data_IF_088256388499
#
_entry.id   IF_088256388499
#
_cell.length_a   1.000
_cell.length_b   1.000
_cell.length_c   1.000
_cell.angle_alpha   90.00
_cell.angle_beta   90.00
_cell.angle_gamma   90.00
#
_symmetry.space_group_name_H-M   'P 1'
#
loop_
_entity.id
_entity.type
_entity.pdbx_description
1 polymer ?
#
# COMPACT_ATOMS: atom_id res chain seq x y z
N UNK A 1 -12.33 18.33 11.78
CA UNK A 1 -11.84 17.44 13.35
C UNK A 1 -10.20 16.78 12.71
N UNK A 2 -9.43 17.28 13.24
CA UNK A 2 -7.94 17.16 12.69
C UNK A 2 -7.69 15.70 14.58
N UNK A 3 -8.07 14.69 14.04
CA UNK A 3 -7.82 13.87 14.89
C UNK A 3 -6.40 13.85 15.39
N UNK A 4 -5.83 13.82 16.55
CA UNK A 4 -4.70 13.84 16.78
C UNK A 4 -3.90 12.94 17.15
N UNK A 5 -2.62 12.67 16.52
CA UNK A 5 -1.58 11.20 16.04
C UNK A 5 -2.44 10.18 17.63
N UNK A 6 -2.12 10.94 18.45
CA UNK A 6 -2.29 10.16 19.82
C UNK A 6 -3.98 9.86 20.26
N UNK A 7 -4.60 10.27 19.44
CA UNK A 7 -6.34 9.25 19.43
C UNK A 7 -6.32 7.97 18.27
N UNK A 8 -5.45 8.04 17.33
CA UNK A 8 -5.62 7.14 16.33
C UNK A 8 -5.28 5.49 16.75
N UNK A 9 -5.90 4.30 16.14
CA UNK A 9 -5.38 2.55 17.36
C UNK A 9 -4.04 3.10 16.93
N UNK A 10 -3.62 2.16 17.84
CA UNK A 10 -2.38 2.32 18.51
C UNK A 10 -1.83 0.69 18.14
N UNK A 11 -2.58 -0.29 17.96
CA UNK A 11 -2.65 -1.94 17.32
C UNK A 11 -2.08 -2.34 18.98
N UNK A 12 -1.55 -3.88 18.82
CA UNK A 12 -1.31 -4.37 17.45
C UNK A 12 -2.21 -5.19 16.73
N UNK A 13 -2.30 -4.97 15.51
CA UNK A 13 -3.12 -6.18 14.21
C UNK A 13 -2.30 -7.06 13.35
N UNK A 14 -2.77 -7.86 13.44
CA UNK A 14 -2.37 -9.06 12.21
C UNK A 14 -2.22 -9.06 11.10
N UNK A 15 -3.10 -8.54 10.34
CA UNK A 15 -3.99 -8.37 9.17
C UNK A 15 -4.06 -6.89 8.93
N UNK A 16 -3.51 -6.35 8.09
CA UNK A 16 -3.24 -4.89 7.97
C UNK A 16 -3.32 -4.81 6.32
N UNK A 17 -4.26 -3.89 5.69
CA UNK A 17 -4.29 -3.25 4.88
C UNK A 17 -3.75 -1.70 4.59
N UNK A 18 -2.92 -1.38 3.32
CA UNK A 18 -2.29 0.02 3.37
C UNK A 18 -3.15 0.76 2.09
N UNK A 19 -3.59 1.35 1.93
CA UNK A 19 -4.46 2.32 1.11
C UNK A 19 -3.10 3.14 0.49
N UNK A 20 -3.58 3.68 -0.80
CA UNK A 20 -3.24 5.33 -0.99
C UNK A 20 -2.78 5.57 -2.46
N UNK A 21 -2.54 6.53 -3.34
CA UNK A 21 -2.48 6.33 -4.33
C UNK A 21 -0.95 6.62 -4.59
N UNK A 22 -0.87 6.22 -6.13
CA UNK A 22 1.18 5.35 -6.32
C UNK A 22 1.93 6.44 -5.78
N UNK A 23 2.75 6.17 -5.00
CA UNK A 23 3.80 7.63 -4.76
C UNK A 23 3.55 7.46 -3.52
N UNK A 24 2.24 7.45 -2.92
CA UNK A 24 2.43 7.63 -1.47
C UNK A 24 3.06 7.05 -0.02
N UNK A 25 3.90 6.23 -0.58
CA UNK A 25 4.86 5.44 0.30
C UNK A 25 4.08 4.09 1.19
N UNK A 26 3.53 3.41 0.70
CA UNK A 26 2.39 2.59 1.37
C UNK A 26 3.10 1.43 1.15
N UNK A 27 4.48 1.02 0.36
CA UNK A 27 5.61 -0.27 0.19
C UNK A 27 6.19 0.36 1.70
N UNK A 28 6.63 1.88 1.62
CA UNK A 28 7.50 1.99 2.96
C UNK A 28 6.86 1.99 4.08
N UNK A 29 5.68 2.21 4.43
CA UNK A 29 4.86 2.19 5.48
C UNK A 29 4.55 0.76 5.88
N UNK A 30 4.19 -0.09 5.01
CA UNK A 30 3.70 -2.12 5.05
C UNK A 30 5.46 -2.35 6.13
N UNK A 31 6.70 -1.85 5.39
CA UNK A 31 7.90 -2.72 5.89
C UNK A 31 7.98 -1.87 6.95
N UNK A 32 7.45 -0.43 7.44
CA UNK A 32 7.78 -0.16 9.24
C UNK A 32 6.88 -1.21 9.87
N UNK A 33 5.56 -1.09 9.47
CA UNK A 33 4.13 -1.80 9.99
C UNK A 33 4.84 -3.90 10.38
N UNK A 34 5.14 -4.01 9.35
CA UNK A 34 6.33 -5.65 9.33
C UNK A 34 7.19 -5.28 10.81
N UNK A 35 7.94 -4.07 10.67
CA UNK A 35 9.37 -4.63 11.78
C UNK A 35 8.67 -4.13 12.93
N UNK A 36 7.37 -2.94 13.32
CA UNK A 36 7.08 -3.00 14.48
C UNK A 36 5.98 -3.97 14.63
N UNK A 37 5.20 -4.52 14.17
CA UNK A 37 4.67 -5.67 14.90
C UNK A 37 4.65 -7.13 14.29
N UNK A 38 5.73 -7.48 13.89
CA UNK A 38 6.36 -8.77 13.50
C UNK A 38 5.46 -9.48 12.21
N UNK A 39 4.88 -8.62 11.35
CA UNK A 39 4.15 -8.66 10.11
C UNK A 39 4.95 -9.14 9.00
N UNK A 40 3.89 -10.45 8.40
CA UNK A 40 4.59 -10.56 6.79
C UNK A 40 4.12 -9.60 5.56
N UNK A 41 5.22 -8.75 5.62
CA UNK A 41 4.92 -8.34 4.27
C UNK A 41 5.18 -8.66 3.06
N UNK A 42 3.79 -8.46 2.63
CA UNK A 42 3.75 -9.44 0.97
C UNK A 42 3.52 -7.94 0.32
N UNK A 43 4.31 -8.00 -1.04
CA UNK A 43 3.98 -7.05 -2.22
C UNK A 43 3.09 -7.64 -3.45
N UNK A 44 1.69 -7.10 -3.60
CA UNK A 44 0.95 -7.61 -4.54
C UNK A 44 1.57 -7.67 -6.09
N UNK A 45 2.35 -6.51 -6.06
CA UNK A 45 2.79 -6.23 -7.53
C UNK A 45 3.56 -7.29 -7.31
N UNK A 46 4.67 -8.33 -7.04
CA UNK A 46 5.35 -9.78 -6.87
C UNK A 46 4.52 -10.60 -7.17
N UNK A 47 3.35 -10.55 -6.69
CA UNK A 47 2.08 -11.79 -7.49
C UNK A 47 1.78 -11.82 -8.15
N UNK A 48 1.25 -10.07 -8.75
CA UNK A 48 0.33 -9.95 -9.59
C UNK A 48 1.69 -10.15 -11.46
N UNK A 49 3.05 -9.49 -11.21
CA UNK A 49 3.65 -9.14 -12.44
C UNK A 49 4.78 -10.50 -12.35
N UNK A 50 4.49 -11.52 -13.37
CA UNK A 50 5.52 -12.91 -14.03
C UNK A 50 6.55 -11.59 -14.85
N UNK A 51 7.70 -12.75 -15.42
CA UNK A 51 8.23 -12.02 -16.30
C UNK A 51 7.67 -11.29 -17.49
N UNK A 52 8.74 -10.52 -18.18
CA UNK A 52 8.49 -9.46 -18.70
C UNK A 52 6.81 -8.40 -18.46
N UNK A 53 6.71 -8.38 -17.21
CA UNK A 53 5.37 -8.14 -16.69
C UNK A 53 3.82 -8.35 -17.06
N UNK A 54 4.41 -9.99 -17.51
CA UNK A 54 2.47 -10.26 -18.03
C UNK A 54 2.07 -11.08 -16.28
N UNK A 55 0.89 -10.56 -16.29
CA UNK A 55 -0.14 -10.87 -15.64
C UNK A 55 -0.04 -12.38 -15.19
N UNK A 56 0.44 -12.79 -13.76
CA UNK A 56 0.49 -14.34 -13.68
C UNK A 56 -1.02 -14.99 -13.13
N UNK A 57 -1.21 -16.24 -13.69
CA UNK A 57 -2.30 -17.06 -13.76
C UNK A 57 -2.93 -17.51 -11.81
N UNK A 58 -1.60 -17.73 -11.14
CA UNK A 58 -1.77 -18.01 -9.98
C UNK A 58 -1.96 -17.20 -8.85
N UNK A 59 -2.26 -15.89 -9.38
CA UNK A 59 -1.76 -14.61 -8.68
C UNK A 59 -3.06 -14.65 -7.47
N UNK A 60 -4.30 -14.79 -7.91
CA UNK A 60 -5.76 -15.49 -6.86
C UNK A 60 -5.41 -16.64 -5.67
N UNK A 61 -4.82 -17.51 -6.36
CA UNK A 61 -4.60 -18.25 -5.47
C UNK A 61 -3.36 -18.23 -4.68
N UNK A 62 -2.18 -17.59 -5.10
CA UNK A 62 -0.75 -16.90 -4.26
C UNK A 62 -2.07 -15.86 -3.28
N UNK A 63 -2.64 -15.02 -3.79
CA UNK A 63 -3.45 -13.90 -2.71
C UNK A 63 -4.15 -14.99 -1.42
N UNK A 64 -4.72 -15.68 -2.06
CA UNK A 64 -5.73 -16.51 -0.80
C UNK A 64 -4.64 -17.40 -0.01
N UNK A 65 -3.02 -17.74 -0.51
CA UNK A 65 -2.37 -18.60 0.89
C UNK A 65 -1.90 -17.72 1.71
N UNK A 66 -1.38 -16.42 1.26
CA UNK A 66 -0.85 -15.85 2.06
C UNK A 66 -1.86 -15.04 2.96
N UNK A 67 -3.20 -14.83 2.79
CA UNK A 67 -4.57 -14.16 2.86
C UNK A 67 -5.05 -15.10 3.97
N UNK A 68 -4.43 -16.54 3.96
CA UNK A 68 -4.88 -17.62 5.15
C UNK A 68 -4.03 -17.97 6.45
N UNK A 69 -2.45 -17.27 6.22
CA UNK A 69 -1.79 -16.89 7.28
C UNK A 69 -2.25 -15.72 8.52
N UNK A 70 -1.62 -16.20 9.34
CA UNK A 70 -2.16 -15.06 10.61
C UNK A 70 -2.11 -13.70 10.46
N UNK A 71 -0.64 -13.82 10.06
CA UNK A 71 0.02 -11.98 10.22
C UNK A 71 0.92 -11.56 8.78
N UNK A 72 0.12 -10.53 8.61
CA UNK A 72 0.49 -9.89 7.16
C UNK A 72 0.13 -8.70 6.96
N UNK A 73 0.91 -7.76 6.47
CA UNK A 73 0.62 -6.51 5.94
C UNK A 73 0.81 -6.47 4.03
N UNK A 74 -0.22 -5.62 3.69
CA UNK A 74 -0.03 -5.94 1.97
C UNK A 74 -0.75 -4.43 1.46
N UNK A 75 -0.66 -4.00 0.52
CA UNK A 75 -1.18 -2.68 -0.12
C UNK A 75 -2.37 -3.40 -0.56
N UNK A 76 -3.40 -2.34 -0.52
CA UNK A 76 -4.73 -2.66 -0.86
C UNK A 76 -4.65 -2.19 -2.15
N UNK A 77 -4.27 -2.68 -2.82
CA UNK A 77 -4.27 -2.77 -5.22
C UNK A 77 -5.29 -4.14 -5.19
N UNK A 78 -5.49 -4.12 -6.54
CA UNK A 78 -5.73 -5.16 -7.46
C UNK A 78 -7.49 -5.43 -6.96
N UNK A 79 -7.88 -4.86 -6.45
CA UNK A 79 -9.62 -4.78 -6.02
C UNK A 79 -9.98 -5.44 -7.19
N UNK A 80 -9.81 -4.59 -8.03
CA UNK A 80 -10.36 -5.13 -9.46
C UNK A 80 -10.65 -6.01 -10.46
N UNK A 81 -9.19 -6.94 -9.85
CA UNK A 81 -9.07 -7.99 -10.20
C UNK A 81 -9.08 -9.65 -9.48
N UNK A 82 -9.91 -8.71 -7.96
CA UNK A 82 -10.40 -9.87 -7.16
C UNK A 82 -9.57 -9.96 -5.76
N UNK A 83 -8.77 -9.66 -5.38
CA UNK A 83 -7.94 -9.76 -4.66
C UNK A 83 -8.42 -8.77 -3.12
N UNK A 84 -9.42 -7.81 -3.42
CA UNK A 84 -10.15 -7.28 -2.16
C UNK A 84 -11.28 -8.05 -1.62
N UNK A 85 -11.74 -9.38 -2.88
CA UNK A 85 -13.03 -10.03 -1.79
C UNK A 85 -12.31 -11.30 -1.25
N UNK A 86 -11.18 -11.36 -1.50
CA UNK A 86 -9.60 -12.00 -0.81
C UNK A 86 -9.25 -11.53 0.68
N UNK A 87 -8.90 -10.87 0.45
CA UNK A 87 -8.23 -9.87 1.57
C UNK A 87 -8.80 -8.93 2.86
N UNK A 88 -10.30 -8.52 2.12
CA UNK A 88 -11.15 -7.42 2.60
C UNK A 88 -11.49 -8.09 3.79
N UNK A 89 -12.25 -9.44 3.72
CA UNK A 89 -12.87 -9.94 4.89
C UNK A 89 -12.31 -10.58 6.10
N UNK A 90 -10.54 -10.64 5.93
CA UNK A 90 -9.86 -10.85 6.86
C UNK A 90 -8.77 -9.93 7.41
N UNK A 91 -9.11 -8.91 6.68
CA UNK A 91 -7.62 -7.67 7.69
C UNK A 91 -8.73 -7.00 8.76
N UNK A 92 -7.92 -6.78 9.55
CA UNK A 92 -8.66 -5.81 10.88
C UNK A 92 -8.44 -4.10 10.73
N UNK A 93 -6.98 -4.13 10.09
CA UNK A 93 -7.05 -2.74 10.04
C UNK A 93 -6.50 -2.22 8.97
N UNK A 94 -7.14 -1.14 8.18
CA UNK A 94 -6.84 0.06 6.94
C UNK A 94 -6.29 1.00 7.46
N UNK A 95 -4.97 1.22 6.96
CA UNK A 95 -4.44 2.67 6.98
C UNK A 95 -4.52 3.51 5.58
N UNK A 96 -5.03 4.34 5.87
CA UNK A 96 -4.91 5.21 4.65
C UNK A 96 -3.99 6.29 3.97
N UNK A 97 -3.35 6.44 3.26
CA UNK A 97 -2.24 7.47 2.84
C UNK A 97 -3.28 8.67 2.07
N UNK A 98 -3.93 9.11 2.92
CA UNK A 98 -4.83 10.45 2.12
C UNK A 98 -4.31 11.81 2.15
N UNK A 99 -3.04 11.32 1.24
CA UNK A 99 -1.36 13.03 1.01
C UNK A 99 -2.30 13.26 0.21
N UNK A 100 -1.77 14.87 0.09
CA UNK A 100 -2.33 15.93 -1.01
C UNK A 100 -1.75 15.47 -2.47
N UNK A 101 -2.09 15.36 -3.09
CA UNK A 101 -1.38 14.68 -4.43
C UNK A 101 -0.16 15.20 -5.06
N UNK A 102 0.13 16.60 -4.46
CA UNK A 102 1.55 17.33 -4.97
C UNK A 102 2.47 16.14 -4.28
N UNK A 103 2.24 16.07 -2.85
CA UNK A 103 3.35 15.41 -1.99
C UNK A 103 3.64 13.84 -2.48
N UNK A 104 2.62 13.23 -3.26
CA UNK A 104 2.58 11.47 -3.56
C UNK A 104 3.29 11.86 -5.15
N UNK A 105 2.94 12.73 -5.76
CA UNK A 105 3.33 13.22 -7.06
C UNK A 105 5.03 13.47 -6.82
N UNK A 106 5.63 14.18 -6.19
CA UNK A 106 7.29 14.61 -6.06
C UNK A 106 7.64 13.30 -5.86
N UNK A 107 7.44 12.22 -4.79
CA UNK A 107 7.70 10.87 -4.27
C UNK A 107 7.64 9.78 -5.45
N UNK A 108 6.79 10.23 -6.59
CA UNK A 108 6.83 9.10 -7.70
C UNK A 108 7.67 9.63 -8.75
N UNK A 109 7.81 10.96 -8.79
CA UNK A 109 8.99 11.28 -9.94
C UNK A 109 10.69 11.09 -9.16
N UNK A 110 10.77 11.21 -8.03
CA UNK A 110 11.67 11.03 -7.54
C UNK A 110 12.83 9.41 -7.68
N UNK A 111 11.34 8.98 -7.43
CA UNK A 111 11.10 7.02 -7.45
C UNK A 111 11.86 6.78 -8.86
N UNK A 112 10.51 7.23 -9.48
CA UNK A 112 10.75 6.86 -10.81
C UNK A 112 11.94 7.22 -11.43
N UNK A 113 12.92 8.25 -11.21
CA UNK A 113 13.99 8.98 -12.07
C UNK A 113 14.86 7.89 -11.49
N UNK A 114 14.90 8.27 -10.08
CA UNK A 114 16.11 7.35 -9.25
C UNK A 114 16.16 5.64 -9.89
N UNK A 115 15.39 4.91 -10.33
CA UNK A 115 14.72 3.60 -10.63
C UNK A 115 15.29 3.42 -11.91
N UNK A 116 14.77 4.36 -12.97
CA UNK A 116 15.42 4.42 -14.36
C UNK A 116 17.15 4.56 -14.28
N UNK A 117 17.55 5.58 -13.39
CA UNK A 117 19.00 5.61 -14.03
C UNK A 117 20.10 4.45 -12.98
N UNK A 118 19.26 4.00 -12.16
CA UNK A 118 19.63 3.10 -11.22
C UNK A 118 19.82 1.55 -12.24
N UNK A 119 18.67 1.33 -13.11
CA UNK A 119 18.20 -0.18 -13.45
C UNK A 119 17.81 -1.09 -12.57
N UNK A 120 17.36 -0.39 -11.74
CA UNK A 120 16.92 -1.18 -10.47
C UNK A 120 15.64 -2.79 -10.96
N UNK A 121 16.49 -3.53 -10.33
CA UNK A 121 15.78 -4.74 -10.56
C UNK A 121 14.28 -4.69 -9.86
N UNK A 122 12.95 -4.92 -10.33
CA UNK A 122 12.01 -5.40 -9.66
C UNK A 122 11.51 -6.40 -9.55
N UNK A 123 10.52 -6.70 -9.39
CA UNK A 123 9.76 -8.36 -8.98
C UNK A 123 9.85 -9.07 -10.42
N UNK A 124 10.09 -9.88 -10.27
CA UNK A 124 10.63 -10.88 -11.11
C UNK A 124 11.32 -10.79 -12.88
N UNK A 125 12.42 -10.32 -12.30
CA UNK A 125 13.70 -9.68 -13.50
C UNK A 125 13.41 -8.68 -14.12
N UNK A 126 11.98 -8.29 -13.83
CA UNK A 126 11.28 -6.76 -14.42
C UNK A 126 12.05 -5.40 -14.53
N UNK A 127 12.28 -4.41 -15.36
CA UNK A 127 12.98 -3.11 -14.99
C UNK A 127 12.33 -2.33 -15.33
N UNK A 128 11.92 -1.23 -14.11
CA UNK A 128 11.15 0.02 -15.03
C UNK A 128 11.61 0.48 -16.81
N UNK A 129 10.53 0.64 -17.42
CA UNK A 129 11.03 0.97 -18.57
C UNK A 129 12.04 2.48 -18.51
N UNK A 130 12.08 3.24 -19.49
CA UNK A 130 12.95 4.37 -20.10
C UNK A 130 12.34 5.37 -19.74
N UNK A 131 13.04 6.55 -19.25
CA UNK A 131 12.43 7.43 -18.54
C UNK A 131 11.36 8.44 -20.08
N UNK A 132 11.98 7.98 -21.15
CA UNK A 132 10.96 8.68 -22.27
C UNK A 132 9.28 7.81 -22.07
N UNK A 133 9.31 6.76 -21.11
CA UNK A 133 7.63 6.55 -20.87
C UNK A 133 7.08 7.40 -19.85
N UNK A 134 7.37 8.77 -19.58
CA UNK A 134 7.18 9.76 -19.01
C UNK A 134 6.46 11.14 -19.63
N UNK A 135 6.85 10.49 -20.95
CA UNK A 135 5.79 11.06 -21.89
C UNK A 135 5.26 10.71 -23.06
N UNK A 136 4.88 9.55 -22.54
CA UNK A 136 3.95 8.99 -23.49
C UNK A 136 2.53 9.36 -23.00
N UNK A 137 1.44 9.59 -23.79
CA UNK A 137 0.18 10.49 -23.64
C UNK A 137 -0.49 8.99 -23.18
N UNK A 138 -0.63 8.01 -23.42
CA UNK A 138 -0.92 6.33 -23.11
C UNK A 138 -0.99 6.53 -21.38
N UNK A 139 -2.19 6.41 -20.67
CA UNK A 139 -1.64 6.52 -19.32
C UNK A 139 -1.64 5.11 -18.68
N UNK A 140 -1.84 4.09 -19.49
CA UNK A 140 -1.46 2.70 -18.88
C UNK A 140 0.53 2.56 -19.28
N UNK A 141 1.01 3.07 -19.97
CA UNK A 141 2.35 3.29 -20.30
C UNK A 141 2.94 4.15 -19.34
N UNK A 142 2.43 5.18 -19.08
CA UNK A 142 2.87 6.70 -18.35
C UNK A 142 2.36 6.47 -16.85
N UNK A 143 3.18 6.35 -15.60
CA UNK A 143 2.96 5.80 -14.44
C UNK A 143 2.20 7.59 -13.72
N UNK A 144 2.85 8.60 -14.80
CA UNK A 144 2.33 10.10 -14.25
C UNK A 144 0.74 10.42 -14.20
N UNK A 145 0.47 10.07 -15.70
CA UNK A 145 -0.23 10.30 -16.44
C UNK A 145 -1.93 9.21 -15.68
N UNK A 146 -1.03 7.74 -15.01
CA UNK A 146 -1.73 7.05 -14.17
C UNK A 146 -2.49 7.79 -12.94
N UNK A 147 -1.20 7.99 -12.44
CA UNK A 147 -1.61 8.54 -10.72
C UNK A 147 -2.64 9.70 -10.70
N UNK A 148 -2.48 10.81 -11.91
CA UNK A 148 -3.32 11.69 -12.05
C UNK A 148 -4.87 11.28 -12.52
N UNK A 149 -4.86 9.76 -13.35
CA UNK A 149 -6.25 9.61 -13.24
C UNK A 149 -7.07 8.77 -12.53
N UNK A 150 -6.19 8.35 -11.24
CA UNK A 150 -6.29 7.69 -9.94
C UNK A 150 -6.08 8.39 -8.95
N UNK A 151 -5.97 9.75 -9.13
CA UNK A 151 -6.12 10.19 -7.77
C UNK A 151 -6.88 10.40 -6.77
N UNK A 152 -8.33 10.60 -7.19
CA UNK A 152 -9.37 10.60 -6.39
C UNK A 152 -9.92 9.29 -5.90
N UNK A 153 -9.30 8.06 -6.32
CA UNK A 153 -10.31 6.54 -6.29
C UNK A 153 -10.32 6.30 -4.86
N UNK A 154 -9.40 6.23 -4.16
CA UNK A 154 -9.30 6.21 -2.71
C UNK A 154 -10.57 7.07 -1.93
N UNK A 155 -10.93 8.29 -2.33
CA UNK A 155 -11.83 9.02 -1.86
C UNK A 155 -13.12 8.47 -2.11
N UNK A 156 -13.25 8.29 -3.67
CA UNK A 156 -14.69 7.95 -4.05
C UNK A 156 -14.87 6.64 -2.91
N UNK A 157 -13.75 5.47 -3.09
CA UNK A 157 -13.89 4.17 -3.16
C UNK A 157 -14.10 3.48 -1.43
N UNK A 158 -13.87 4.10 -0.48
CA UNK A 158 -13.15 4.17 0.81
C UNK A 158 -14.80 4.20 1.29
N UNK A 159 -15.54 5.26 1.51
CA UNK A 159 -16.81 5.11 2.23
C UNK A 159 -17.43 3.33 2.04
N UNK A 160 -17.73 3.33 0.78
CA UNK A 160 -18.35 2.24 -0.06
C UNK A 160 -17.90 0.92 0.77
N UNK A 161 -16.17 0.80 0.45
CA UNK A 161 -15.26 0.07 1.19
C UNK A 161 -15.53 -0.73 2.50
N UNK A 162 -15.50 0.63 3.75
CA UNK A 162 -15.93 0.50 5.27
C UNK A 162 -17.09 0.30 5.06
N UNK A 163 -18.27 0.56 4.57
CA UNK A 163 -19.83 0.10 4.03
C UNK A 163 -19.82 -1.39 4.50
N UNK A 164 -19.06 -1.85 2.94
CA UNK A 164 -18.85 -3.52 3.18
C UNK A 164 -18.30 -4.55 4.15
N UNK A 165 -17.21 -3.47 4.44
CA UNK A 165 -16.46 -4.15 5.87
C UNK A 165 -16.21 -3.71 6.83
N UNK A 166 -17.67 -3.55 8.07
CA UNK A 166 -17.86 -2.93 8.76
C UNK A 166 -16.85 -3.35 10.60
N UNK A 167 -16.06 -4.16 9.82
CA UNK A 167 -15.20 -4.70 10.81
C UNK A 167 -13.99 -4.37 11.06
N UNK A 168 -13.53 -3.49 9.58
CA UNK A 168 -12.37 -3.08 9.63
C UNK A 168 -12.12 -1.55 10.16
N UNK A 169 -11.47 -1.48 11.30
CA UNK A 169 -10.37 -0.38 11.89
C UNK A 169 -10.21 0.56 10.60
N UNK A 170 -10.39 1.85 10.33
CA UNK A 170 -9.65 3.02 9.52
C UNK A 170 -8.67 3.53 10.63
N UNK A 171 -7.69 3.82 9.90
CA UNK A 171 -6.55 5.23 10.30
C UNK A 171 -6.09 5.77 8.70
N UNK A 172 -6.70 7.10 8.92
CA UNK A 172 -6.22 8.13 8.26
C UNK A 172 -5.30 9.13 8.50
N UNK A 173 -4.52 9.16 7.50
CA UNK A 173 -3.00 9.75 7.48
C UNK A 173 -3.14 10.86 6.65
N UNK A 174 -3.01 12.27 6.97
CA UNK A 174 -2.93 12.88 5.76
C UNK A 174 -1.83 13.66 5.40
N UNK A 175 -0.54 13.62 6.42
CA UNK A 175 0.44 13.76 6.02
C UNK A 175 1.77 12.96 6.16
N UNK A 176 2.79 12.62 5.32
CA UNK A 176 4.30 12.05 6.23
C UNK A 176 4.41 12.24 7.61
N UNK A 177 4.19 13.61 7.78
CA UNK A 177 4.88 13.79 9.53
C UNK A 177 3.97 12.92 10.36
N UNK A 178 2.38 13.16 9.73
CA UNK A 178 1.52 12.09 10.91
C UNK A 178 1.86 10.72 10.95
N UNK A 179 1.93 10.10 9.49
CA UNK A 179 2.53 9.29 9.68
C UNK A 179 3.91 8.12 10.47
N UNK A 180 4.37 9.54 10.16
CA UNK A 180 6.03 9.24 11.31
C UNK A 180 6.11 9.17 12.41
N UNK A 181 4.83 10.28 13.06
CA UNK A 181 4.58 10.16 14.47
C UNK A 181 3.69 8.92 14.83
N UNK A 182 2.62 8.66 13.95
CA UNK A 182 1.85 7.77 14.26
C UNK A 182 2.55 6.37 14.55
N UNK A 183 3.54 6.30 13.57
CA UNK A 183 4.86 4.59 13.47
C UNK A 183 5.99 4.69 14.72
N UNK A 184 5.90 6.16 14.54
CA UNK A 184 7.04 6.58 16.50
C UNK A 184 6.41 6.27 17.16
N UNK A 185 5.26 6.52 18.04
CA UNK A 185 4.58 6.01 18.34
C UNK A 185 3.89 4.36 19.01
N UNK A 186 4.20 3.65 17.70
CA UNK A 186 3.95 2.34 17.63
C UNK A 186 5.16 1.40 18.59
N UNK A 187 6.20 1.93 18.25
CA UNK A 187 7.82 1.76 18.67
C UNK A 187 7.24 2.00 20.72
N UNK A 188 7.04 2.95 20.95
CA UNK A 188 6.87 2.99 22.29
C UNK A 188 5.87 2.23 23.23
N UNK A 189 5.43 1.80 22.40
CA UNK A 189 4.45 0.58 22.98
C UNK A 189 4.92 -0.97 22.92
N UNK A 190 5.95 -1.61 22.87
CA UNK A 190 6.35 -2.61 22.83
C UNK A 190 5.14 -3.70 23.84
N UNK A 191 5.07 -4.81 22.63
CA UNK A 191 4.28 -5.69 24.03
C UNK A 191 5.09 -6.03 25.30
N UNK A 192 4.49 -5.76 26.19
CA UNK A 192 5.29 -6.60 27.36
C UNK A 192 5.03 -8.02 27.84
N UNK A 193 5.56 -8.61 27.65
CA UNK A 193 4.94 -9.99 27.42
C UNK A 193 4.62 -10.13 28.62
N UNK A 194 3.63 -11.02 28.66
CA UNK A 194 2.62 -11.58 29.61
C UNK A 194 3.75 -12.73 29.96
N UNK A 195 4.27 -12.12 31.58
CA UNK A 195 5.10 -13.32 32.73
C UNK A 195 3.78 -14.60 32.84
#
# INVERSE_FOLDING_TARGET
MTDSPSSLPMGPFDRVLIAGLTGSGKTTLARRLAGAWDLTHVELDSLYHGPDWVPRETFLDDVAKFASTERWVTEWQYTSKGAGGILEPRAQLAVWLDYPWRVARRRLIRRTVSRSVTRAELWNGNREGSLLRLFDRDPEKNILAWQRKTRNNWRERMPAALERNPHLTLVRLKSPAQTDAWVEGLRGRSPTSPR
#
